data_IF_901907961629
#
_entry.id   IF_901907961629
#
_cell.length_a   1.000
_cell.length_b   1.000
_cell.length_c   1.000
_cell.angle_alpha   90.00
_cell.angle_beta   90.00
_cell.angle_gamma   90.00
#
_symmetry.space_group_name_H-M   'P 1'
#
loop_
_entity.id
_entity.type
_entity.pdbx_description
1 polymer ?
#
# COMPACT_ATOMS: atom_id res chain seq x y z
N UNK A 1 -0.10 -5.81 -19.29
CA UNK A 1 -1.62 -5.25 -19.30
C UNK A 1 -2.26 -5.55 -17.78
N UNK A 2 -2.98 -4.43 -17.08
CA UNK A 2 -4.09 -4.93 -15.97
C UNK A 2 -5.19 -4.69 -16.43
N UNK A 3 -5.64 -6.00 -16.41
CA UNK A 3 -6.97 -5.85 -16.27
C UNK A 3 -7.77 -4.78 -15.99
N UNK A 4 -8.47 -3.86 -16.27
CA UNK A 4 -9.11 -2.46 -16.09
C UNK A 4 -10.60 -2.91 -15.20
N UNK A 5 -10.14 -2.76 -14.03
CA UNK A 5 -11.73 -2.90 -12.76
C UNK A 5 -12.55 -2.54 -13.44
N UNK A 6 -13.68 -3.32 -12.96
CA UNK A 6 -15.40 -2.74 -13.24
C UNK A 6 -15.86 -2.23 -11.79
N UNK A 7 -15.40 -1.19 -11.46
CA UNK A 7 -16.03 -0.75 -10.14
C UNK A 7 -17.32 -1.12 -9.70
N UNK A 8 -18.35 -1.14 -11.06
CA UNK A 8 -19.70 -1.48 -10.29
C UNK A 8 -20.14 -2.79 -10.49
N UNK A 9 -19.04 -3.53 -11.06
CA UNK A 9 -19.21 -5.30 -10.45
C UNK A 9 -18.49 -5.72 -9.50
N UNK A 10 -17.24 -4.98 -9.42
CA UNK A 10 -16.93 -4.85 -7.54
C UNK A 10 -17.27 -4.74 -6.81
N UNK A 11 -18.48 -3.91 -6.91
CA UNK A 11 -19.34 -3.20 -5.77
C UNK A 11 -20.61 -4.11 -5.52
N UNK A 12 -20.81 -4.86 -6.74
CA UNK A 12 -22.09 -6.08 -6.35
C UNK A 12 -21.55 -7.48 -5.94
N UNK A 13 -20.16 -8.04 -6.20
CA UNK A 13 -19.30 -8.63 -6.11
C UNK A 13 -18.83 -8.33 -3.95
N UNK A 14 -18.66 -7.16 -4.07
CA UNK A 14 -18.26 -6.81 -2.22
C UNK A 14 -19.57 -7.32 -1.64
N UNK A 15 -20.25 -6.54 -2.26
CA UNK A 15 -21.83 -6.66 -1.21
C UNK A 15 -22.36 -7.90 -1.40
N UNK A 16 -22.08 -8.95 -1.99
CA UNK A 16 -22.71 -9.83 -2.08
C UNK A 16 -21.88 -11.08 -1.05
N UNK A 17 -20.70 -10.77 -1.32
CA UNK A 17 -19.25 -11.52 -0.63
C UNK A 17 -19.65 -11.24 0.90
N UNK A 18 -19.62 -10.27 1.18
CA UNK A 18 -19.97 -9.70 2.63
C UNK A 18 -21.26 -10.05 3.33
N UNK A 19 -22.22 -10.23 2.40
CA UNK A 19 -23.37 -11.11 3.40
C UNK A 19 -23.44 -12.26 3.22
N UNK A 20 -22.77 -12.60 2.45
CA UNK A 20 -22.22 -14.76 2.57
C UNK A 20 -23.58 -15.50 2.20
N UNK A 21 -23.64 -16.07 3.04
CA UNK A 21 -24.80 -17.58 3.42
C UNK A 21 -26.33 -16.67 3.26
N UNK A 22 -26.51 -15.98 4.15
CA UNK A 22 -27.55 -14.84 4.84
C UNK A 22 -28.57 -14.45 3.58
N UNK A 23 -29.65 -14.44 3.66
CA UNK A 23 -30.81 -14.45 2.76
C UNK A 23 -30.52 -12.66 2.64
N UNK A 24 -30.87 -11.95 1.46
CA UNK A 24 -30.84 -10.80 1.19
C UNK A 24 -32.29 -10.26 2.40
N UNK A 25 -33.34 -10.92 1.99
CA UNK A 25 -34.45 -10.65 3.44
C UNK A 25 -33.94 -10.50 4.82
N UNK A 26 -33.31 -10.99 5.07
CA UNK A 26 -32.76 -10.85 6.07
C UNK A 26 -31.95 -9.80 6.38
N UNK A 27 -30.95 -8.82 5.34
CA UNK A 27 -30.60 -7.73 5.83
C UNK A 27 -31.53 -7.06 5.52
N UNK A 28 -32.29 -6.94 4.29
CA UNK A 28 -33.49 -5.95 4.05
C UNK A 28 -33.99 -5.45 5.45
N UNK A 29 -34.63 -6.42 5.88
CA UNK A 29 -35.35 -6.31 7.45
C UNK A 29 -34.76 -5.34 8.40
N UNK A 30 -32.83 -5.43 8.31
CA UNK A 30 -32.70 -4.77 9.87
C UNK A 30 -32.32 -3.53 8.88
N UNK A 31 -32.17 -3.12 7.44
CA UNK A 31 -32.02 -2.11 7.38
C UNK A 31 -33.19 -1.14 7.48
N UNK A 32 -33.94 -1.50 7.08
CA UNK A 32 -35.64 -1.20 7.65
C UNK A 32 -36.28 -0.80 6.02
N UNK A 33 -35.69 -1.14 5.23
CA UNK A 33 -35.72 -0.52 3.57
C UNK A 33 -37.11 -1.49 3.49
N UNK A 34 -38.33 -0.85 2.63
CA UNK A 34 -39.29 -0.57 2.15
C UNK A 34 -39.21 -2.16 0.97
N UNK A 35 -37.90 -1.77 0.16
CA UNK A 35 -38.25 -2.51 -0.88
C UNK A 35 -36.71 -3.38 -0.70
N UNK A 36 -36.51 -4.25 -1.91
CA UNK A 36 -35.38 -5.10 -1.80
C UNK A 36 -34.00 -4.57 -2.14
N UNK A 37 -33.66 -4.06 -1.12
CA UNK A 37 -32.45 -2.97 -1.75
C UNK A 37 -31.17 -3.09 -1.53
N UNK A 38 -31.06 -4.35 -0.85
CA UNK A 38 -29.70 -5.81 -1.29
C UNK A 38 -29.75 -6.19 -2.50
N UNK A 39 -30.86 -6.85 -2.23
CA UNK A 39 -31.12 -7.56 -3.84
C UNK A 39 -30.74 -6.66 -5.24
N UNK A 40 -31.57 -5.56 -5.14
CA UNK A 40 -31.42 -4.21 -5.97
C UNK A 40 -29.93 -3.36 -6.46
N UNK A 41 -29.29 -3.35 -4.76
CA UNK A 41 -27.12 -3.20 -4.84
C UNK A 41 -26.86 -4.98 -5.58
N UNK A 42 -26.87 -5.67 -5.50
CA UNK A 42 -26.08 -6.86 -5.49
C UNK A 42 -26.25 -7.16 -7.09
N UNK A 43 -27.01 -6.70 -7.70
CA UNK A 43 -27.75 -6.74 -9.39
C UNK A 43 -27.31 -5.71 -10.32
N UNK A 44 -26.67 -4.68 -9.66
CA UNK A 44 -26.55 -3.52 -10.20
C UNK A 44 -27.78 -2.69 -10.62
N UNK A 45 -29.18 -2.88 -9.92
CA UNK A 45 -30.21 -2.10 -10.64
C UNK A 45 -30.61 -0.87 -9.43
N UNK A 46 -29.95 -0.39 -8.60
CA UNK A 46 -29.36 0.40 -8.09
C UNK A 46 -28.03 0.63 -7.58
N UNK A 47 -27.17 1.91 -7.34
CA UNK A 47 -25.90 2.30 -7.30
C UNK A 47 -26.18 2.18 -5.40
N UNK A 48 -25.49 1.82 -4.62
CA UNK A 48 -25.01 1.79 -2.69
C UNK A 48 -23.85 3.25 -3.17
N UNK A 49 -24.33 4.26 -1.71
CA UNK A 49 -23.55 5.45 -1.33
C UNK A 49 -22.47 4.66 -0.32
N UNK A 50 -21.70 5.71 -0.08
CA UNK A 50 -20.63 5.11 0.93
C UNK A 50 -21.25 5.59 1.96
N UNK A 51 -22.47 6.34 2.60
CA UNK A 51 -22.61 6.04 3.79
C UNK A 51 -24.14 4.73 4.01
N UNK A 52 -24.69 4.48 2.92
CA UNK A 52 -25.26 3.17 3.47
C UNK A 52 -24.02 1.68 3.21
N UNK A 53 -23.35 1.92 2.54
CA UNK A 53 -21.86 0.96 2.65
C UNK A 53 -21.69 0.40 4.00
N UNK A 54 -21.41 1.91 4.73
CA UNK A 54 -20.80 1.95 6.36
C UNK A 54 -21.62 1.33 7.32
N UNK A 55 -23.13 1.86 6.74
CA UNK A 55 -24.36 1.36 7.71
C UNK A 55 -24.33 -0.18 7.26
N UNK A 56 -24.04 -0.80 6.31
CA UNK A 56 -24.35 -2.43 6.21
C UNK A 56 -23.08 -3.01 6.73
N UNK A 57 -22.17 -2.39 6.39
CA UNK A 57 -20.47 -2.98 7.23
C UNK A 57 -21.13 -3.09 8.62
N UNK A 58 -21.35 -1.83 9.40
CA UNK A 58 -21.89 -2.14 10.51
C UNK A 58 -23.23 -3.31 11.32
N UNK A 59 -23.81 -3.63 10.44
CA UNK A 59 -24.67 -4.99 10.31
C UNK A 59 -23.99 -6.05 10.01
N UNK A 60 -22.64 -5.92 9.77
CA UNK A 60 -22.11 -7.06 9.30
C UNK A 60 -20.93 -7.54 10.30
N UNK A 61 -21.28 -6.20 11.66
CA UNK A 61 -20.42 -6.13 12.99
C UNK A 61 -18.53 -5.90 12.35
N UNK A 62 -18.27 -5.28 11.17
CA UNK A 62 -16.95 -5.06 10.73
C UNK A 62 -16.62 -3.37 11.03
N UNK A 63 -15.70 -3.54 11.66
CA UNK A 63 -15.19 -2.02 12.58
C UNK A 63 -14.27 -1.43 11.63
N UNK A 64 -15.36 -0.86 10.72
CA UNK A 64 -15.03 -0.08 9.44
C UNK A 64 -13.55 0.92 9.82
N UNK A 65 -13.87 2.02 11.09
CA UNK A 65 -12.90 2.67 11.49
C UNK A 65 -11.56 2.06 11.54
N UNK A 66 -11.41 1.02 12.37
CA UNK A 66 -10.37 0.10 12.80
C UNK A 66 -9.22 -0.17 11.25
N UNK A 67 -10.67 -0.32 10.11
CA UNK A 67 -9.82 -0.83 8.57
C UNK A 67 -9.62 0.70 7.80
N UNK A 68 -10.31 1.60 7.86
CA UNK A 68 -9.55 2.77 7.55
C UNK A 68 -7.94 3.48 8.23
N UNK A 69 -8.21 3.29 9.37
CA UNK A 69 -7.05 3.35 10.41
C UNK A 69 -6.09 2.99 10.25
N UNK A 70 -6.12 1.10 10.06
CA UNK A 70 -4.94 0.28 9.32
C UNK A 70 -4.62 0.24 8.16
N UNK A 71 -5.48 0.50 7.10
CA UNK A 71 -4.66 0.26 5.51
C UNK A 71 -4.60 2.11 5.06
N UNK A 72 -5.52 3.02 5.54
CA UNK A 72 -5.14 4.33 4.86
C UNK A 72 -4.13 5.56 6.24
N UNK A 73 -4.13 5.01 7.33
CA UNK A 73 -4.03 5.86 8.68
C UNK A 73 -4.89 6.90 8.84
N UNK A 74 -6.47 6.74 8.65
CA UNK A 74 -7.79 7.73 8.67
C UNK A 74 -8.37 7.71 9.83
N UNK A 75 -8.08 8.60 10.83
CA UNK A 75 -8.13 8.89 12.07
C UNK A 75 -9.81 9.66 12.47
N UNK A 76 -10.07 10.19 11.06
CA UNK A 76 -11.18 11.39 11.55
C UNK A 76 -12.72 10.71 11.38
N UNK A 77 -13.66 11.49 11.29
CA UNK A 77 -15.42 10.51 11.27
C UNK A 77 -15.14 10.41 9.77
N UNK A 78 -15.58 8.70 9.86
CA UNK A 78 -16.09 7.62 8.71
C UNK A 78 -16.80 8.07 7.94
N UNK A 79 -18.20 8.77 8.74
CA UNK A 79 -19.11 9.07 7.89
C UNK A 79 -18.84 10.00 7.06
N UNK A 80 -17.82 11.22 7.44
CA UNK A 80 -17.72 12.35 6.39
C UNK A 80 -16.83 11.56 5.11
N UNK A 81 -17.32 11.31 4.03
CA UNK A 81 -16.34 11.09 3.09
C UNK A 81 -15.46 11.86 2.09
N UNK A 82 -15.67 13.17 2.78
CA UNK A 82 -15.13 14.25 2.68
C UNK A 82 -13.90 14.80 3.03
N UNK A 83 -13.64 14.60 4.62
CA UNK A 83 -12.72 14.41 5.28
C UNK A 83 -11.61 13.21 4.90
N UNK A 84 -12.31 12.13 4.58
CA UNK A 84 -11.65 11.02 4.12
C UNK A 84 -11.45 10.98 2.55
N UNK A 85 -11.43 11.91 1.67
CA UNK A 85 -10.97 11.82 0.67
C UNK A 85 -9.93 13.14 0.77
N UNK A 86 -10.44 14.09 1.58
CA UNK A 86 -8.93 14.98 1.44
C UNK A 86 -8.03 14.53 2.01
N UNK A 87 -7.97 13.51 2.99
CA UNK A 87 -7.12 12.71 3.96
C UNK A 87 -6.21 12.15 2.54
N UNK A 88 -6.89 10.95 1.72
CA UNK A 88 -6.25 10.63 0.47
C UNK A 88 -5.68 11.69 -0.01
N UNK A 89 -6.20 12.63 -0.63
CA UNK A 89 -5.66 13.07 -1.45
C UNK A 89 -4.63 13.97 -1.17
N UNK A 90 -4.17 14.13 0.32
CA UNK A 90 -3.28 15.30 0.78
C UNK A 90 -2.90 16.63 -0.34
N UNK A 91 -1.75 17.24 -0.72
CA UNK A 91 -1.53 18.42 -1.43
C UNK A 91 -1.65 18.67 -2.59
N UNK A 92 -2.39 17.42 -3.08
CA UNK A 92 -2.32 17.28 -4.64
C UNK A 92 -3.59 17.82 -5.24
N UNK A 93 -3.34 18.66 -6.56
CA UNK A 93 -4.42 19.92 -6.96
C UNK A 93 -5.41 18.71 -7.30
N UNK A 94 -6.81 19.46 -7.53
CA UNK A 94 -7.53 18.52 -8.17
C UNK A 94 -7.68 18.41 -9.54
N UNK A 95 -7.31 19.13 -10.16
CA UNK A 95 -6.93 18.86 -12.03
C UNK A 95 -6.10 17.80 -12.01
N UNK A 96 -5.22 17.54 -11.03
CA UNK A 96 -3.96 16.27 -11.03
C UNK A 96 -4.81 14.87 -10.40
N UNK A 97 -5.53 14.97 -9.63
CA UNK A 97 -6.10 14.25 -9.27
C UNK A 97 -7.53 13.60 -10.53
N UNK A 98 -8.07 14.65 -11.05
CA UNK A 98 -9.25 14.12 -12.14
C UNK A 98 -8.27 13.27 -13.26
N UNK A 99 -6.99 13.86 -13.67
CA UNK A 99 -6.24 13.05 -14.11
C UNK A 99 -5.63 11.62 -14.14
N UNK A 100 -5.71 11.53 -12.84
CA UNK A 100 -5.07 10.23 -12.00
C UNK A 100 -5.89 9.36 -11.39
N UNK A 101 -7.43 9.73 -11.16
CA UNK A 101 -8.49 8.95 -10.73
C UNK A 101 -9.42 8.83 -11.92
N UNK A 102 -9.46 9.26 -13.40
CA UNK A 102 -9.97 9.45 -13.92
C UNK A 102 -11.74 9.97 -14.11
N UNK A 103 -12.03 10.71 -13.42
CA UNK A 103 -13.79 11.53 -12.90
C UNK A 103 -13.31 13.29 -13.24
N UNK A 104 -14.54 13.98 -13.82
CA UNK A 104 -13.77 14.93 -13.57
C UNK A 104 -13.63 16.18 -12.78
N UNK A 105 -13.17 16.98 -12.84
CA UNK A 105 -13.04 18.26 -11.65
C UNK A 105 -14.20 18.42 -11.09
N UNK A 106 -15.06 18.82 -12.13
CA UNK A 106 -16.36 18.97 -11.24
C UNK A 106 -17.39 18.08 -10.45
N UNK A 107 -17.15 16.72 -10.50
CA UNK A 107 -17.79 15.18 -10.23
C UNK A 107 -17.09 15.34 -8.35
N UNK A 108 -15.65 15.66 -8.63
CA UNK A 108 -14.61 15.42 -7.66
C UNK A 108 -15.00 16.44 -6.66
N UNK A 109 -15.54 17.71 -7.38
CA UNK A 109 -15.56 18.75 -6.32
C UNK A 109 -17.05 18.71 -5.63
N UNK A 110 -17.98 17.96 -6.54
CA UNK A 110 -19.23 18.07 -6.14
C UNK A 110 -19.29 16.72 -5.01
N UNK A 111 -18.39 15.87 -4.71
CA UNK A 111 -18.52 14.22 -4.02
C UNK A 111 -18.02 15.17 -2.29
N UNK A 112 -16.98 15.91 -2.90
CA UNK A 112 -16.10 16.93 -1.60
C UNK A 112 -17.27 17.69 -1.01
N UNK A 113 -17.72 18.83 -1.78
CA UNK A 113 -18.86 19.68 -1.59
C UNK A 113 -20.32 18.97 -0.91
N UNK A 114 -20.34 17.92 -0.80
CA UNK A 114 -21.55 16.97 -0.56
C UNK A 114 -22.99 17.15 -1.55
N UNK A 115 -22.75 17.87 -2.45
CA UNK A 115 -23.57 17.96 -3.85
C UNK A 115 -23.93 16.76 -4.65
N UNK A 116 -22.99 16.23 -4.01
CA UNK A 116 -23.30 14.75 -5.28
C UNK A 116 -23.49 13.49 -4.16
N UNK A 117 -23.86 12.61 -4.18
CA UNK A 117 -23.89 11.44 -3.81
C UNK A 117 -22.61 10.65 -4.26
N UNK A 118 -21.81 10.03 -2.40
CA UNK A 118 -20.74 9.68 -3.27
C UNK A 118 -21.13 8.35 -3.57
N UNK A 119 -21.20 7.98 -4.58
CA UNK A 119 -21.26 6.28 -4.52
C UNK A 119 -20.51 5.23 -4.74
N UNK A 120 -19.90 4.28 -3.94
CA UNK A 120 -19.25 3.38 -3.46
C UNK A 120 -18.15 2.90 -4.44
N UNK A 121 -18.75 2.60 -6.23
CA UNK A 121 -18.25 2.43 -6.87
C UNK A 121 -16.84 3.40 -7.41
N UNK A 122 -17.57 4.98 -6.96
CA UNK A 122 -16.64 5.75 -7.66
C UNK A 122 -14.95 5.70 -6.14
N UNK A 123 -15.93 6.07 -5.13
CA UNK A 123 -14.76 5.80 -3.93
C UNK A 123 -14.10 4.95 -4.22
N UNK A 124 -14.25 3.35 -4.09
CA UNK A 124 -13.61 2.11 -4.99
C UNK A 124 -12.29 2.62 -6.11
N UNK A 125 -12.87 3.39 -7.04
CA UNK A 125 -11.78 3.81 -8.19
C UNK A 125 -10.84 4.75 -7.47
N UNK A 126 -11.07 5.72 -6.90
CA UNK A 126 -10.20 6.52 -6.63
C UNK A 126 -9.21 5.98 -5.50
N UNK A 127 -9.58 5.26 -4.76
CA UNK A 127 -8.38 4.41 -3.73
C UNK A 127 -7.57 3.60 -4.53
N UNK A 128 -8.24 2.75 -5.38
CA UNK A 128 -7.43 2.10 -5.90
C UNK A 128 -6.46 2.76 -6.73
N UNK A 129 -6.83 3.62 -7.90
CA UNK A 129 -6.07 4.57 -8.29
C UNK A 129 -4.75 5.13 -7.89
N UNK A 130 -5.20 5.71 -6.77
CA UNK A 130 -3.78 6.23 -5.58
C UNK A 130 -3.43 5.63 -5.18
N UNK A 131 -3.79 4.29 -4.49
CA UNK A 131 -3.17 3.39 -3.94
C UNK A 131 -3.52 1.87 -3.98
N UNK A 132 -3.22 0.96 -5.31
CA UNK A 132 -3.87 -0.54 -5.42
C UNK A 132 -3.38 -0.99 -4.60
N UNK A 133 -2.05 -1.05 -3.59
CA UNK A 133 -1.81 -1.80 -2.68
C UNK A 133 -2.57 -1.76 -1.59
N UNK A 134 -2.89 -0.78 -1.05
CA UNK A 134 -3.61 -0.42 -0.04
C UNK A 134 -4.85 -0.75 -0.18
N UNK A 135 -5.57 -0.68 -1.48
CA UNK A 135 -7.00 -0.64 -1.78
C UNK A 135 -6.75 -2.63 -1.94
N UNK A 136 -6.21 -3.48 -2.31
CA UNK A 136 -6.38 -4.94 -2.19
C UNK A 136 -6.65 -5.38 -0.86
N UNK A 137 -4.87 -4.89 0.20
CA UNK A 137 -5.18 -5.07 1.47
C UNK A 137 -6.16 -5.02 2.06
N UNK A 138 -7.03 -3.42 1.94
CA UNK A 138 -8.05 -3.28 2.80
C UNK A 138 -9.61 -4.01 2.27
N UNK A 139 -9.64 -4.35 1.05
CA UNK A 139 -10.86 -5.83 0.35
C UNK A 139 -10.61 -6.97 0.99
N UNK A 140 -9.13 -7.35 1.07
CA UNK A 140 -8.88 -8.21 1.52
C UNK A 140 -9.51 -8.78 3.13
N UNK A 141 -9.67 -7.72 3.90
CA UNK A 141 -9.81 -7.40 5.13
C UNK A 141 -11.33 -6.99 5.45
N UNK A 142 -11.98 -7.30 4.22
CA UNK A 142 -13.62 -7.05 4.45
C UNK A 142 -14.01 -8.41 3.50
N UNK A 143 -13.78 -9.18 2.73
CA UNK A 143 -13.91 -10.42 2.40
C UNK A 143 -12.28 -10.83 1.63
N UNK A 144 -12.42 -12.31 1.86
CA UNK A 144 -11.95 -13.41 0.67
C UNK A 144 -12.03 -12.77 -0.46
N UNK A 145 -10.73 -11.90 -1.26
CA UNK A 145 -10.76 -11.80 -2.36
C UNK A 145 -10.39 -12.74 -3.59
N UNK A 146 -9.99 -14.35 -3.29
CA UNK A 146 -10.15 -14.85 -4.07
C UNK A 146 -11.46 -15.41 -4.90
N UNK A 147 -12.00 -15.11 -4.11
CA UNK A 147 -13.78 -15.07 -4.46
C UNK A 147 -14.40 -14.06 -5.16
N UNK A 148 -13.54 -13.12 -5.71
CA UNK A 148 -13.93 -11.57 -6.39
C UNK A 148 -13.39 -11.99 -7.60
N UNK A 149 -13.70 -11.92 -8.70
CA UNK A 149 -13.55 -11.96 -9.63
C UNK A 149 -12.86 -10.64 -10.30
N UNK A 150 -13.38 -9.82 -10.18
CA UNK A 150 -12.75 -8.58 -10.59
C UNK A 150 -11.36 -8.10 -9.88
N UNK A 151 -11.19 -8.39 -8.82
CA UNK A 151 -9.29 -8.35 -8.52
C UNK A 151 -8.87 -9.46 -8.13
N UNK A 152 -9.54 -11.04 -8.46
CA UNK A 152 -8.77 -11.84 -7.82
C UNK A 152 -6.93 -12.21 -8.63
N UNK A 153 -6.96 -11.98 -9.82
CA UNK A 153 -5.92 -11.96 -10.17
C UNK A 153 -4.59 -11.06 -9.66
N UNK A 154 -5.33 -9.73 -9.64
CA UNK A 154 -4.08 -8.55 -9.48
C UNK A 154 -4.02 -9.25 -7.78
N UNK A 155 -5.10 -9.67 -6.95
CA UNK A 155 -4.61 -9.97 -5.63
C UNK A 155 -3.54 -11.00 -5.67
N UNK A 156 -3.67 -12.05 -6.31
CA UNK A 156 -2.67 -13.29 -6.37
C UNK A 156 -1.39 -12.66 -7.21
N UNK A 157 -1.09 -11.96 -7.86
CA UNK A 157 -0.17 -11.00 -8.27
C UNK A 157 0.81 -10.53 -7.61
N UNK A 158 -0.06 -9.35 -6.49
CA UNK A 158 0.54 -8.94 -5.40
C UNK A 158 0.88 -9.11 -4.50
N UNK A 159 0.11 -10.66 -3.96
CA UNK A 159 0.28 -11.65 -2.87
C UNK A 159 1.18 -12.30 -3.09
N UNK A 160 1.50 -13.40 -4.02
CA UNK A 160 2.76 -13.78 -4.84
C UNK A 160 4.25 -12.99 -4.74
N UNK A 161 4.08 -11.86 -4.56
CA UNK A 161 5.10 -10.75 -4.81
C UNK A 161 5.65 -10.08 -3.30
N UNK A 162 4.65 -10.51 -2.37
CA UNK A 162 4.52 -9.75 -1.15
C UNK A 162 5.04 -11.10 -0.30
N UNK A 163 4.72 -12.63 -0.64
CA UNK A 163 5.30 -13.57 0.08
C UNK A 163 7.12 -13.59 -0.25
N UNK A 164 7.09 -13.39 -1.73
CA UNK A 164 8.62 -13.55 -2.25
C UNK A 164 9.16 -12.31 -1.26
N UNK A 165 8.73 -11.09 -1.29
CA UNK A 165 9.47 -9.82 -0.71
C UNK A 165 10.01 -10.21 0.81
N UNK A 166 9.08 -10.76 1.17
CA UNK A 166 9.43 -11.09 2.64
C UNK A 166 10.22 -11.84 3.10
N UNK A 167 10.34 -13.16 1.97
CA UNK A 167 11.55 -14.08 2.19
C UNK A 167 12.96 -13.66 1.40
N UNK A 168 12.84 -12.53 0.27
CA UNK A 168 13.88 -12.04 -0.26
C UNK A 168 13.72 -10.69 -0.05
N UNK A 169 13.85 -9.63 0.73
CA UNK A 169 13.67 -8.18 0.96
C UNK A 169 14.70 -7.40 -0.35
N UNK A 170 16.15 -7.87 -0.70
CA UNK A 170 16.41 -7.78 -1.43
C UNK A 170 15.76 -7.44 -2.98
N UNK A 171 15.07 -8.25 -3.26
CA UNK A 171 14.10 -8.00 -4.86
C UNK A 171 13.80 -7.41 -4.99
N UNK A 172 12.98 -6.73 -4.44
CA UNK A 172 12.93 -5.23 -3.91
C UNK A 172 13.77 -4.09 -5.26
N UNK A 173 14.84 -4.04 -4.51
CA UNK A 173 16.27 -3.19 -4.73
C UNK A 173 16.45 -3.79 -6.47
N UNK A 174 16.20 -4.62 -7.06
CA UNK A 174 16.21 -5.45 -8.34
C UNK A 174 14.88 -4.54 -9.20
N UNK A 175 13.51 -4.24 -8.91
CA UNK A 175 12.86 -3.58 -9.55
C UNK A 175 13.27 -2.78 -9.58
N UNK A 176 14.16 -1.99 -8.34
CA UNK A 176 14.59 -0.35 -8.60
C UNK A 176 15.40 -0.09 -9.13
N UNK A 177 16.10 -1.09 -9.67
CA UNK A 177 17.54 -0.90 -10.30
C UNK A 177 17.11 -0.94 -12.04
N UNK A 178 16.29 -1.81 -12.15
CA UNK A 178 15.73 -1.73 -13.80
C UNK A 178 14.92 -0.68 -14.33
N UNK A 179 14.60 0.35 -13.08
CA UNK A 179 14.06 1.86 -13.37
C UNK A 179 15.12 2.96 -13.11
N UNK A 180 16.47 2.63 -12.78
CA UNK A 180 17.37 3.78 -13.12
C UNK A 180 17.72 4.03 -14.84
N UNK A 181 17.68 5.33 -14.82
CA UNK A 181 17.71 5.61 -16.36
C UNK A 181 19.12 5.54 -16.89
N UNK A 182 20.05 5.36 -15.95
CA UNK A 182 21.54 4.46 -16.62
C UNK A 182 21.23 3.46 -17.09
N UNK A 183 20.23 2.33 -16.26
CA UNK A 183 19.86 1.23 -16.90
C UNK A 183 18.80 1.04 -18.38
N UNK A 184 18.10 2.13 -18.63
CA UNK A 184 17.24 2.40 -19.21
C UNK A 184 18.25 2.82 -20.93
N UNK A 185 19.16 3.32 -20.92
CA UNK A 185 20.08 4.08 -21.53
C UNK A 185 20.81 2.81 -22.29
N UNK A 186 20.71 1.49 -21.69
CA UNK A 186 21.49 0.85 -21.92
C UNK A 186 21.48 0.14 -23.35
N UNK A 187 22.11 -0.49 -24.38
CA UNK A 187 21.64 -0.79 -25.67
C UNK A 187 20.66 -2.26 -25.01
N UNK A 188 21.03 -2.71 -24.14
CA UNK A 188 20.97 -4.44 -23.91
C UNK A 188 20.82 -4.95 -22.39
N UNK A 189 20.53 -5.88 -21.70
CA UNK A 189 20.52 -6.03 -20.64
C UNK A 189 22.02 -6.41 -20.06
N UNK A 190 22.61 -5.69 -19.26
CA UNK A 190 23.93 -5.97 -18.62
C UNK A 190 23.64 -6.34 -17.07
N UNK A 191 24.04 -7.50 -16.74
CA UNK A 191 23.91 -7.85 -14.78
C UNK A 191 24.83 -7.53 -14.15
N UNK A 192 25.76 -6.94 -14.69
CA UNK A 192 27.17 -5.96 -14.15
C UNK A 192 26.44 -4.72 -13.87
N UNK A 193 25.79 -4.23 -14.54
CA UNK A 193 24.98 -3.05 -13.72
C UNK A 193 24.18 -2.76 -12.84
N UNK A 194 23.20 -4.30 -13.05
CA UNK A 194 22.24 -4.27 -11.85
C UNK A 194 22.95 -5.25 -10.25
N UNK A 195 23.76 -6.04 -10.19
CA UNK A 195 24.59 -6.19 -9.03
C UNK A 195 25.58 -4.83 -8.62
N UNK A 196 26.30 -3.71 -8.99
CA UNK A 196 26.82 -2.72 -8.76
C UNK A 196 25.72 -2.29 -8.15
N UNK A 197 24.51 -1.71 -8.54
CA UNK A 197 23.73 -0.71 -8.34
C UNK A 197 23.01 -1.11 -7.09
N UNK A 198 22.54 -2.66 -6.94
CA UNK A 198 21.96 -3.63 -5.92
C UNK A 198 22.92 -4.21 -4.18
N UNK A 199 24.33 -4.16 -4.87
CA UNK A 199 25.07 -4.33 -4.52
C UNK A 199 25.15 -5.76 -4.18
N UNK A 200 24.67 -6.70 -5.02
CA UNK A 200 24.79 -8.57 -4.98
C UNK A 200 25.64 -9.05 -5.93
N UNK A 201 25.36 -10.42 -6.15
CA UNK A 201 26.24 -10.69 -6.84
C UNK A 201 25.49 -11.05 -8.27
N UNK A 202 26.29 -11.68 -9.13
CA UNK A 202 25.90 -11.93 -10.69
C UNK A 202 24.75 -13.13 -10.34
N UNK A 203 25.03 -13.69 -9.74
CA UNK A 203 23.94 -15.41 -9.66
C UNK A 203 22.97 -14.93 -8.46
N UNK A 204 23.07 -14.50 -7.65
CA UNK A 204 22.12 -13.56 -7.04
C UNK A 204 20.83 -12.43 -8.21
N UNK A 205 21.42 -12.00 -8.76
CA UNK A 205 21.18 -10.85 -10.06
C UNK A 205 19.78 -12.04 -10.80
N UNK A 206 20.86 -13.02 -11.59
CA UNK A 206 19.97 -14.20 -11.92
C UNK A 206 19.26 -14.52 -11.42
N UNK A 207 18.73 -14.93 -10.34
CA UNK A 207 18.01 -15.69 -9.56
C UNK A 207 16.98 -15.38 -9.22
N UNK A 208 17.03 -13.79 -8.87
CA UNK A 208 15.81 -12.46 -8.47
C UNK A 208 15.22 -12.25 -9.69
N UNK A 209 16.35 -12.09 -10.79
CA UNK A 209 15.23 -12.19 -12.41
C UNK A 209 14.56 -12.89 -12.46
N UNK A 210 14.94 -14.48 -12.92
CA UNK A 210 13.84 -15.40 -12.41
C UNK A 210 12.75 -15.38 -11.92
N UNK A 211 12.82 -15.42 -10.46
CA UNK A 211 11.56 -14.92 -9.70
C UNK A 211 10.85 -13.89 -10.10
N UNK A 212 11.41 -12.85 -10.42
CA UNK A 212 10.34 -11.55 -10.87
C UNK A 212 9.24 -11.83 -12.16
N UNK A 213 10.58 -12.71 -13.18
CA UNK A 213 9.82 -13.09 -14.57
C UNK A 213 8.44 -14.03 -14.35
N UNK A 214 9.20 -14.66 -13.16
CA UNK A 214 7.80 -16.12 -12.83
C UNK A 214 6.63 -15.32 -12.47
N UNK A 215 6.40 -14.47 -11.79
CA UNK A 215 5.82 -13.87 -10.97
C UNK A 215 5.04 -12.16 -11.34
N UNK A 216 5.30 -11.83 -12.83
CA UNK A 216 5.16 -11.11 -13.61
C UNK A 216 5.39 -9.78 -13.59
N UNK A 217 6.47 -9.30 -12.17
CA UNK A 217 6.79 -8.37 -12.11
C UNK A 217 7.78 -7.55 -12.96
N UNK A 218 8.63 -8.85 -13.94
CA UNK A 218 9.39 -8.70 -15.09
C UNK A 218 9.24 -8.96 -15.77
N UNK A 219 9.03 -8.52 -17.06
CA UNK A 219 9.40 -9.17 -18.82
C UNK A 219 10.88 -8.57 -19.54
N UNK A 220 10.70 -9.72 -20.44
CA UNK A 220 11.97 -9.52 -20.84
C UNK A 220 10.98 -8.71 -22.24
N UNK A 221 11.52 -7.48 -22.97
CA UNK A 221 11.48 -6.52 -24.42
C UNK A 221 12.67 -6.22 -24.81
N UNK A 222 12.88 -6.92 -26.14
CA UNK A 222 14.15 -7.39 -26.66
C UNK A 222 14.72 -7.91 -26.25
N UNK A 223 16.51 -6.83 -26.26
CA UNK A 223 17.50 -7.49 -25.36
C UNK A 223 17.34 -6.54 -23.87
N UNK A 224 16.60 -6.34 -22.99
CA UNK A 224 16.58 -5.86 -21.91
C UNK A 224 15.05 -6.28 -21.41
N UNK A 225 15.43 -6.24 -19.63
CA UNK A 225 14.34 -6.06 -18.77
C UNK A 225 13.40 -5.02 -18.65
N UNK A 226 12.22 -5.30 -18.68
CA UNK A 226 11.37 -3.71 -18.07
C UNK A 226 10.39 -4.22 -16.68
N UNK A 227 10.91 -3.79 -15.52
CA UNK A 227 9.89 -3.60 -14.49
C UNK A 227 8.68 -3.05 -14.31
N UNK A 228 7.71 -3.73 -13.77
CA UNK A 228 6.51 -3.03 -13.50
C UNK A 228 6.35 -2.75 -12.48
N UNK A 229 5.91 -1.26 -12.24
CA UNK A 229 5.35 -0.43 -10.84
C UNK A 229 4.97 -1.15 -10.02
N UNK A 230 6.00 -1.34 -9.17
CA UNK A 230 5.84 -1.95 -7.25
C UNK A 230 5.60 -0.64 -6.45
N UNK A 231 4.07 -0.87 -5.62
CA UNK A 231 4.63 -0.06 -4.13
C UNK A 231 4.31 -1.32 -3.63
N UNK A 232 5.15 -1.42 -2.61
CA UNK A 232 5.37 -2.27 -1.17
C UNK A 232 5.26 -1.67 -0.17
N UNK A 233 3.75 -2.06 0.37
CA UNK A 233 3.27 -1.79 2.17
C UNK A 233 3.20 -3.10 2.51
N UNK A 234 4.53 -2.47 3.64
CA UNK A 234 4.32 -4.20 4.73
C UNK A 234 3.32 -3.33 5.99
N UNK A 235 2.75 -2.45 5.82
CA UNK A 235 2.08 -1.74 7.00
C UNK A 235 0.67 -2.43 7.48
N UNK A 236 0.21 -4.06 6.50
CA UNK A 236 -0.21 -4.78 6.86
C UNK A 236 -0.24 -6.06 8.07
N UNK A 237 1.29 -6.35 7.97
CA UNK A 237 1.45 -7.59 9.58
C UNK A 237 2.42 -7.29 9.95
N UNK A 238 2.16 -7.17 11.14
CA UNK A 238 3.59 -7.04 12.12
C UNK A 238 4.65 -8.08 12.21
N UNK A 239 4.17 -9.12 12.15
CA UNK A 239 5.29 -9.90 11.87
C UNK A 239 6.35 -10.32 10.61
N UNK A 240 5.50 -9.95 9.68
CA UNK A 240 6.37 -9.54 8.62
C UNK A 240 6.93 -8.30 8.63
N UNK A 241 6.36 -7.31 9.09
CA UNK A 241 7.36 -5.83 9.32
C UNK A 241 8.23 -5.91 9.93
N UNK A 242 8.52 -6.67 11.21
CA UNK A 242 9.16 -6.76 11.91
C UNK A 242 10.55 -7.69 11.24
N UNK A 243 9.99 -8.82 10.03
CA UNK A 243 11.35 -9.36 9.91
C UNK A 243 12.00 -8.55 8.69
N UNK A 244 11.16 -7.65 8.17
CA UNK A 244 11.98 -6.84 6.96
C UNK A 244 12.99 -6.06 7.60
N UNK A 245 11.79 -5.06 8.79
CA UNK A 245 12.89 -3.82 9.61
C UNK A 245 14.04 -4.76 10.29
N UNK A 246 14.06 -6.06 10.78
CA UNK A 246 15.08 -7.11 11.11
C UNK A 246 16.06 -6.99 9.95
N UNK A 247 15.68 -7.39 9.09
CA UNK A 247 16.78 -7.60 7.53
C UNK A 247 17.36 -6.45 7.49
N UNK A 248 16.96 -5.26 7.05
CA UNK A 248 17.52 -3.77 6.49
C UNK A 248 17.92 -3.65 8.01
N UNK A 249 17.90 -3.39 9.05
CA UNK A 249 18.81 -3.10 10.39
C UNK A 249 19.90 -4.10 10.42
N UNK A 250 19.88 -5.41 9.98
CA UNK A 250 21.38 -5.92 9.92
C UNK A 250 21.90 -5.43 8.69
N UNK A 251 21.26 -4.87 7.22
CA UNK A 251 22.26 -4.43 6.61
C UNK A 251 23.07 -3.46 6.80
N UNK A 252 22.18 -2.48 8.10
CA UNK A 252 22.56 -1.49 7.84
C UNK A 252 24.10 -1.67 8.71
N UNK A 253 23.59 -2.24 9.81
CA UNK A 253 24.75 -3.14 11.32
C UNK A 253 26.32 -3.49 9.59
N UNK A 254 25.91 -4.41 9.13
CA UNK A 254 27.20 -4.65 8.26
C UNK A 254 28.09 -3.48 7.23
N UNK A 255 26.74 -2.95 6.88
CA UNK A 255 27.61 -1.47 6.66
C UNK A 255 28.37 -0.52 7.13
N UNK A 256 27.91 -0.43 8.45
CA UNK A 256 28.62 0.25 9.36
C UNK A 256 29.68 -0.27 10.05
N UNK A 257 29.73 -1.83 10.03
CA UNK A 257 31.56 -2.30 10.08
C UNK A 257 32.32 -2.37 9.25
N UNK A 258 31.84 -2.66 8.02
CA UNK A 258 32.91 -2.43 6.82
C UNK A 258 33.27 -1.09 6.58
N UNK A 259 32.92 -0.34 7.19
CA UNK A 259 33.23 1.70 6.61
C UNK A 259 34.16 1.89 7.70
N UNK A 260 35.55 1.90 7.99
CA UNK A 260 36.45 2.30 8.55
C UNK A 260 36.25 4.19 8.74
N UNK A 261 35.53 4.60 7.45
CA UNK A 261 35.23 6.24 7.64
C UNK A 261 33.88 5.79 7.05
N UNK A 262 32.75 6.56 7.64
CA UNK A 262 31.81 6.79 6.80
C UNK A 262 31.40 7.65 5.66
N UNK A 263 30.72 7.32 4.41
CA UNK A 263 30.49 7.41 3.18
C UNK A 263 29.61 9.29 3.82
N UNK A 264 30.36 9.93 3.08
CA UNK A 264 29.22 11.60 3.24
C UNK A 264 27.82 11.17 2.90
N UNK A 265 27.55 10.54 2.27
CA UNK A 265 26.20 9.99 1.39
C UNK A 265 25.29 8.88 2.19
N UNK A 266 25.61 8.61 3.18
CA UNK A 266 24.94 7.56 3.88
C UNK A 266 24.63 8.66 5.33
N UNK A 267 23.27 8.62 5.97
CA UNK A 267 23.01 9.12 7.20
C UNK A 267 22.36 8.43 8.20
N UNK A 268 23.23 8.39 9.32
CA UNK A 268 22.98 7.18 10.73
C UNK A 268 22.43 8.52 11.48
N UNK A 269 21.39 8.32 11.90
CA UNK A 269 21.48 8.90 13.29
C UNK A 269 20.54 8.93 14.42
N UNK A 270 20.68 9.05 15.74
CA UNK A 270 20.56 8.29 17.09
C UNK A 270 20.17 9.87 17.84
N UNK A 271 18.56 9.77 18.79
CA UNK A 271 18.38 10.69 19.47
C UNK A 271 17.74 9.99 20.37
N UNK A 272 18.48 10.40 21.96
CA UNK A 272 17.88 10.02 23.23
C UNK A 272 17.01 11.43 23.34
N UNK A 273 15.84 10.99 24.21
CA UNK A 273 15.18 12.00 24.69
C UNK A 273 13.82 11.44 25.82
N UNK A 274 14.01 12.44 26.77
CA UNK A 274 12.71 12.19 27.52
C UNK A 274 11.33 12.94 27.38
N UNK A 275 10.03 12.65 27.47
CA UNK A 275 8.88 12.89 27.02
C UNK A 275 7.79 12.89 28.12
N UNK A 276 6.32 13.22 27.64
CA UNK A 276 5.18 12.81 28.24
C UNK A 276 4.45 12.16 27.50
N UNK A 277 3.67 11.03 27.76
CA UNK A 277 2.81 10.38 26.80
C UNK A 277 1.62 11.41 26.03
N UNK A 278 1.53 12.43 26.38
CA UNK A 278 1.01 13.70 25.68
C UNK A 278 1.81 13.71 24.12
N UNK A 279 2.92 13.95 24.21
CA UNK A 279 4.04 14.56 23.25
C UNK A 279 4.39 13.32 22.78
N UNK A 280 4.47 12.17 23.01
CA UNK A 280 4.88 11.12 22.40
C UNK A 280 3.92 10.89 21.43
N UNK A 281 2.36 10.95 21.20
CA UNK A 281 1.68 10.78 20.16
C UNK A 281 1.56 11.82 19.30
N UNK A 282 1.82 12.89 19.68
CA UNK A 282 2.74 13.75 18.75
C UNK A 282 4.16 13.73 18.11
N UNK A 283 4.69 13.37 18.41
CA UNK A 283 6.09 12.52 17.73
C UNK A 283 5.65 11.27 17.25
N UNK A 284 4.57 10.59 17.18
CA UNK A 284 4.54 9.75 16.36
C UNK A 284 3.77 10.19 15.33
N UNK A 285 3.02 11.16 15.16
CA UNK A 285 2.16 12.15 14.05
C UNK A 285 3.34 12.55 13.28
N UNK A 286 4.78 13.31 14.10
CA UNK A 286 5.54 13.84 13.17
C UNK A 286 6.23 12.96 11.93
N UNK A 287 6.50 11.63 13.01
CA UNK A 287 6.97 10.42 13.08
C UNK A 287 6.51 10.19 11.43
N UNK A 288 5.82 9.66 11.48
CA UNK A 288 4.45 9.29 10.20
C UNK A 288 4.09 9.91 8.97
N UNK A 289 4.24 11.56 9.28
CA UNK A 289 4.45 12.93 8.52
C UNK A 289 5.85 12.87 7.88
N UNK A 290 6.96 12.95 7.98
CA UNK A 290 8.33 12.33 7.76
C UNK A 290 7.84 11.32 6.45
N UNK A 291 7.52 10.62 6.77
CA UNK A 291 7.61 9.35 5.51
C UNK A 291 6.72 9.75 4.36
N UNK A 292 5.66 10.68 4.98
CA UNK A 292 4.76 11.18 3.71
C UNK A 292 5.53 12.69 3.06
N UNK A 293 5.57 13.59 3.47
CA UNK A 293 6.91 14.46 3.31
C UNK A 293 7.86 13.94 2.22
N UNK A 294 8.78 12.79 2.63
CA UNK A 294 9.66 12.30 2.04
C UNK A 294 9.00 11.75 0.73
N UNK A 295 8.32 10.49 0.81
CA UNK A 295 7.63 10.19 -0.20
C UNK A 295 6.96 11.32 -1.80
N UNK A 296 6.32 12.17 -0.93
CA UNK A 296 6.14 13.36 -1.75
C UNK A 296 7.26 14.07 -2.61
N UNK A 297 8.55 14.29 -1.84
CA UNK A 297 9.38 14.63 -2.40
C UNK A 297 10.36 13.72 -3.71
N UNK A 298 10.25 12.48 -3.20
CA UNK A 298 10.67 11.26 -4.37
C UNK A 298 9.49 11.56 -5.32
N UNK A 299 8.60 11.51 -5.38
CA UNK A 299 7.43 11.57 -6.13
C UNK A 299 7.34 12.91 -7.15
N UNK A 300 8.07 13.90 -6.32
CA UNK A 300 8.07 15.04 -7.17
C UNK A 300 9.28 15.58 -7.87
N UNK A 301 10.57 14.75 -7.89
CA UNK A 301 11.59 14.57 -8.56
C UNK A 301 11.44 13.97 -10.03
N UNK A 302 12.10 14.80 -10.83
CA UNK A 302 11.78 14.83 -12.59
C UNK A 302 13.14 15.02 -13.11
N UNK A 303 14.71 14.51 -12.08
CA UNK A 303 16.04 14.61 -12.57
C UNK A 303 15.91 13.14 -12.79
N UNK A 304 17.12 12.93 -13.17
CA UNK A 304 17.36 11.46 -13.31
C UNK A 304 17.94 10.62 -12.45
N UNK A 305 17.38 9.29 -11.94
CA UNK A 305 17.28 8.68 -11.20
C UNK A 305 18.51 7.32 -11.34
N UNK A 306 19.75 7.39 -10.55
CA UNK A 306 21.03 6.74 -10.80
C UNK A 306 21.23 5.97 -9.07
N UNK A 307 20.81 5.97 -8.37
CA UNK A 307 20.55 5.06 -7.26
C UNK A 307 19.42 4.79 -5.93
N UNK A 308 19.56 3.37 -5.66
CA UNK A 308 18.64 2.86 -5.25
C UNK A 308 19.05 3.14 -3.38
N UNK A 309 17.79 3.40 -2.81
CA UNK A 309 18.41 4.13 -1.55
C UNK A 309 17.06 2.92 -0.70
N UNK A 310 17.61 2.29 0.59
CA UNK A 310 17.02 1.75 1.49
C UNK A 310 16.52 3.07 2.87
N UNK A 311 15.32 3.05 3.09
CA UNK A 311 15.40 4.17 4.44
C UNK A 311 14.60 3.03 4.95
N UNK A 312 15.20 3.08 6.65
CA UNK A 312 14.89 2.12 7.63
C UNK A 312 15.46 3.25 8.92
N UNK A 313 14.01 3.88 9.75
CA UNK A 313 14.28 4.33 10.94
C UNK A 313 13.14 3.82 11.71
N UNK A 314 13.88 3.36 13.27
CA UNK A 314 12.96 3.32 14.37
C UNK A 314 13.02 4.24 14.90
N UNK A 315 11.55 4.06 15.87
CA UNK A 315 11.32 4.84 17.01
C UNK A 315 10.93 3.68 18.05
N UNK A 316 11.27 3.65 19.16
CA UNK A 316 10.60 2.48 19.79
C UNK A 316 10.86 2.78 21.57
N UNK A 317 10.53 2.23 22.60
CA UNK A 317 10.73 2.28 23.58
C UNK A 317 11.60 1.17 24.39
N UNK A 318 13.15 1.59 24.52
CA UNK A 318 14.06 0.93 25.13
C UNK A 318 13.92 -0.10 26.58
N UNK A 319 12.86 0.33 26.99
CA UNK A 319 12.27 -0.36 28.03
C UNK A 319 11.63 -1.77 27.79
N UNK A 320 10.78 -2.15 26.67
CA UNK A 320 10.14 -3.29 26.23
C UNK A 320 11.56 -4.30 25.63
N UNK A 321 12.62 -3.74 25.08
CA UNK A 321 13.92 -4.24 24.86
C UNK A 321 14.23 -5.29 26.31
N UNK A 322 14.42 -4.66 27.27
CA UNK A 322 15.58 -5.14 28.73
C UNK A 322 14.56 -6.47 29.62
N UNK A 323 13.35 -6.71 28.81
CA UNK A 323 12.36 -7.61 29.72
C UNK A 323 12.02 -9.00 29.12
N UNK A 324 13.28 -9.54 28.44
CA UNK A 324 14.12 -10.71 27.85
C UNK A 324 15.29 -11.20 27.38
N UNK A 325 16.12 -9.94 28.40
CA UNK A 325 18.06 -10.65 28.52
C UNK A 325 17.76 -11.51 29.64
N UNK A 326 17.67 -13.34 29.08
CA UNK A 326 17.90 -13.98 29.79
C UNK A 326 19.37 -13.52 30.50
N UNK A 327 19.77 -13.41 31.80
CA UNK A 327 20.61 -13.89 32.67
C UNK A 327 21.53 -15.24 32.65
N UNK A 328 22.52 -15.50 31.25
CA UNK A 328 23.23 -16.49 31.37
C UNK A 328 24.05 -15.36 30.48
N UNK A 329 25.24 -14.99 31.14
CA UNK A 329 26.77 -15.36 31.36
C UNK A 329 26.99 -14.08 32.23
N UNK A 330 27.82 -14.59 33.85
CA UNK A 330 28.70 -14.36 34.71
C UNK A 330 29.19 -15.37 34.81
#
# INVERSE_FOLDING_TARGET
MSNKINYSTLTQELIKGLRGKKSQNYYNKRLKQKTNQIHRWETGKSKITWVEFMRLLQLFKIDFRLLLNRFFRFQGDVESISLFLTHLFGNKKISELSKTVQLSEFKIRRILNGSSPAYLADILKIIDLLNRFRFLGFLNALIDLNKIGEVKEQFAQISSFMKTYYENPRIGHILLALRLDGYKKLKKHDPSFLAQKVGISLSEVAHFLEILIKIGYVTKKDEKYLATSVQSDDSNDPKKQIQIRKYWTAQALLAMENHQAFPLQDAFGSLLFTTNSAVKEKIISIYLKFFEDLKNCIMSDKREHDIVLALNFHLFDPVHSTSQIPENNK
#
